data_IF_316684857611
#
_entry.id   IF_316684857611
#
_cell.length_a   1.000
_cell.length_b   1.000
_cell.length_c   1.000
_cell.angle_alpha   90.00
_cell.angle_beta   90.00
_cell.angle_gamma   90.00
#
_symmetry.space_group_name_H-M   'P 1'
#
loop_
_entity.id
_entity.type
_entity.pdbx_description
1 polymer ?
#
# COMPACT_ATOMS: atom_id res chain seq x y z
N UNK A 1 24.35 -8.37 -39.71
CA UNK A 1 23.26 -7.22 -39.43
C UNK A 1 22.52 -8.09 -39.14
N UNK A 2 21.88 -8.98 -39.72
CA UNK A 2 20.61 -9.48 -39.60
C UNK A 2 20.25 -10.17 -38.20
N UNK A 3 21.18 -10.57 -37.82
CA UNK A 3 21.61 -10.60 -35.92
C UNK A 3 21.52 -10.38 -35.06
N UNK A 4 21.82 -8.71 -35.55
CA UNK A 4 21.81 -7.49 -34.75
C UNK A 4 20.34 -7.00 -34.37
N UNK A 5 19.49 -7.09 -35.68
CA UNK A 5 18.48 -6.52 -35.82
C UNK A 5 17.30 -7.79 -34.93
N UNK A 6 17.49 -8.85 -35.35
CA UNK A 6 17.15 -9.69 -34.03
C UNK A 6 16.97 -9.29 -32.90
N UNK A 7 18.07 -9.22 -32.30
CA UNK A 7 18.54 -8.83 -30.85
C UNK A 7 18.45 -7.38 -30.10
N UNK A 8 18.13 -6.51 -31.29
CA UNK A 8 17.34 -5.61 -31.07
C UNK A 8 15.78 -5.05 -30.14
N UNK A 9 15.26 -6.36 -31.03
CA UNK A 9 14.22 -6.32 -31.00
C UNK A 9 13.43 -7.19 -29.82
N UNK A 10 13.96 -8.15 -29.53
CA UNK A 10 14.10 -9.01 -28.19
C UNK A 10 14.53 -8.07 -27.17
N UNK A 11 15.10 -6.99 -27.17
CA UNK A 11 15.58 -6.14 -25.97
C UNK A 11 14.52 -5.18 -25.66
N UNK A 12 13.83 -4.79 -26.83
CA UNK A 12 12.89 -3.63 -27.43
C UNK A 12 11.33 -4.49 -26.31
N UNK A 13 11.11 -5.70 -26.79
CA UNK A 13 9.97 -6.59 -26.28
C UNK A 13 10.29 -6.36 -24.72
N UNK A 14 11.53 -6.91 -23.96
CA UNK A 14 11.74 -7.00 -22.68
C UNK A 14 11.43 -5.27 -22.00
N UNK A 15 11.49 -4.65 -22.61
CA UNK A 15 11.44 -3.25 -21.86
C UNK A 15 9.78 -2.68 -21.81
N UNK A 16 9.24 -3.08 -23.32
CA UNK A 16 7.61 -3.04 -22.94
C UNK A 16 7.00 -4.00 -22.30
N UNK A 17 7.27 -4.67 -21.55
CA UNK A 17 6.76 -5.95 -20.83
C UNK A 17 6.11 -5.24 -19.08
N UNK A 18 6.54 -4.26 -18.44
CA UNK A 18 5.82 -3.05 -17.39
C UNK A 18 4.91 -2.64 -18.07
N UNK A 19 3.38 -2.95 -18.11
CA UNK A 19 2.17 -2.06 -17.85
C UNK A 19 2.56 -0.90 -17.75
N UNK A 20 2.19 0.26 -18.08
CA UNK A 20 2.61 1.76 -17.63
C UNK A 20 1.20 1.93 -16.64
N UNK A 21 0.20 1.15 -15.92
CA UNK A 21 -0.69 0.73 -15.26
C UNK A 21 0.03 0.15 -14.06
N UNK A 22 1.24 -0.43 -14.04
CA UNK A 22 1.94 -0.68 -13.35
C UNK A 22 2.33 0.32 -11.98
N UNK A 23 1.62 1.13 -11.23
CA UNK A 23 2.26 2.41 -10.33
C UNK A 23 3.93 2.29 -10.15
N UNK A 24 4.67 3.42 -10.66
CA UNK A 24 5.85 3.69 -10.41
C UNK A 24 5.98 4.41 -9.57
N UNK A 25 5.19 4.87 -8.63
CA UNK A 25 4.98 5.54 -6.98
C UNK A 25 5.12 4.40 -6.18
N UNK A 26 5.90 4.13 -5.26
CA UNK A 26 6.15 3.93 -3.88
C UNK A 26 4.73 3.50 -3.49
N UNK A 27 4.15 2.26 -3.47
CA UNK A 27 3.17 2.18 -2.18
C UNK A 27 2.92 2.58 -1.15
N UNK A 28 3.55 4.08 -0.54
CA UNK A 28 3.25 4.05 0.95
C UNK A 28 3.52 5.60 0.76
N UNK A 29 2.48 6.55 1.35
CA UNK A 29 2.51 7.68 1.84
C UNK A 29 2.30 9.08 1.13
N UNK A 30 0.72 9.15 1.14
CA UNK A 30 0.15 10.29 0.21
C UNK A 30 0.61 11.31 0.99
N UNK A 31 1.60 12.32 1.12
CA UNK A 31 1.57 13.53 1.76
C UNK A 31 0.42 14.41 0.97
N UNK A 32 -0.16 14.79 2.20
CA UNK A 32 -1.15 15.37 2.02
C UNK A 32 -0.97 16.74 1.87
N UNK A 33 -0.42 17.68 1.19
CA UNK A 33 0.00 18.25 0.90
C UNK A 33 -1.19 18.77 -0.19
N UNK A 34 -2.32 19.21 0.36
CA UNK A 34 -3.37 19.89 -0.30
C UNK A 34 -5.07 19.53 -0.76
N UNK A 35 -5.14 18.45 -0.46
CA UNK A 35 -6.59 17.98 -0.44
C UNK A 35 -7.34 17.81 1.22
N UNK A 36 -7.34 19.39 1.06
CA UNK A 36 -8.54 19.46 2.24
C UNK A 36 -9.80 18.67 2.10
N UNK A 37 -9.79 17.79 3.27
CA UNK A 37 -11.15 17.33 3.60
C UNK A 37 -12.44 18.26 2.88
N UNK A 38 -13.01 17.97 1.72
CA UNK A 38 -14.14 18.30 1.70
C UNK A 38 -15.54 17.62 1.79
N UNK A 39 -15.20 16.29 2.56
CA UNK A 39 -16.01 15.61 3.32
C UNK A 39 -15.64 15.85 4.93
N UNK A 40 -17.04 16.77 5.67
CA UNK A 40 -16.55 17.33 6.87
C UNK A 40 -16.00 16.30 8.13
N UNK A 41 -15.11 16.37 8.20
CA UNK A 41 -14.20 15.80 9.28
C UNK A 41 -14.59 16.43 10.87
N UNK A 42 -15.96 16.43 10.91
CA UNK A 42 -16.80 16.17 12.07
C UNK A 42 -17.01 15.35 13.08
N UNK A 43 -15.86 14.49 13.79
CA UNK A 43 -15.63 14.13 14.42
C UNK A 43 -16.32 14.38 15.74
N UNK A 44 -17.85 13.65 15.72
CA UNK A 44 -18.97 14.16 16.29
C UNK A 44 -20.43 14.58 16.50
N UNK A 45 -20.39 15.10 15.27
CA UNK A 45 -22.08 15.57 14.74
C UNK A 45 -22.75 15.33 13.91
N UNK A 46 -22.86 13.62 13.31
CA UNK A 46 -23.79 13.90 12.13
C UNK A 46 -25.01 12.96 13.03
N UNK A 47 -25.85 13.42 12.66
CA UNK A 47 -27.25 13.10 12.98
C UNK A 47 -27.72 12.12 12.06
N UNK A 48 -27.02 11.65 11.11
CA UNK A 48 -26.98 10.90 10.04
C UNK A 48 -26.88 9.18 10.67
N UNK A 49 -27.87 8.28 9.57
CA UNK A 49 -27.64 6.96 9.81
C UNK A 49 -25.97 6.58 9.34
N UNK A 50 -24.92 5.88 10.26
CA UNK A 50 -24.15 5.22 9.62
C UNK A 50 -23.82 4.35 8.83
N UNK A 51 -23.69 4.78 7.30
CA UNK A 51 -23.90 4.16 6.11
C UNK A 51 -22.23 3.29 5.97
N UNK A 52 -22.37 2.66 5.10
CA UNK A 52 -21.13 1.74 5.11
C UNK A 52 -20.44 2.75 3.87
N UNK A 53 -19.15 2.68 3.96
CA UNK A 53 -18.25 4.05 3.59
C UNK A 53 -18.35 3.65 1.60
N UNK A 54 -18.24 1.45 1.56
CA UNK A 54 -18.22 1.79 0.55
C UNK A 54 -19.79 1.60 -0.36
N UNK A 55 -20.84 2.46 0.38
CA UNK A 55 -22.12 2.77 -0.75
C UNK A 55 -21.93 4.20 -1.22
N UNK A 56 -20.60 4.90 -0.70
CA UNK A 56 -20.55 6.52 -1.45
C UNK A 56 -21.41 6.91 -0.86
N UNK A 57 -22.17 6.91 0.18
CA UNK A 57 -23.48 7.49 0.99
C UNK A 57 -24.85 7.14 -0.21
N UNK A 58 -24.61 6.47 -1.11
CA UNK A 58 -26.16 5.85 -1.30
C UNK A 58 -27.02 4.95 -0.70
N UNK A 59 -28.31 5.72 -0.27
CA UNK A 59 -28.90 5.10 1.32
C UNK A 59 -29.98 4.07 0.42
N UNK A 60 -30.26 4.12 -0.75
CA UNK A 60 -30.97 3.67 -1.65
C UNK A 60 -30.59 2.37 -2.24
N UNK A 61 -29.35 2.00 -2.67
CA UNK A 61 -28.31 0.61 -2.89
C UNK A 61 -28.77 -0.26 -1.57
N UNK A 62 -27.81 0.35 -0.30
CA UNK A 62 -28.00 -0.42 0.86
C UNK A 62 -29.27 -0.97 1.31
N UNK A 63 -30.30 -0.13 0.84
CA UNK A 63 -31.73 -0.75 1.21
C UNK A 63 -32.37 -1.40 0.31
N UNK A 64 -31.88 -1.61 -1.03
CA UNK A 64 -31.43 -2.79 -1.79
C UNK A 64 -31.10 -3.79 -1.80
N UNK A 65 -30.16 -4.03 -1.58
CA UNK A 65 -29.00 -4.99 -0.99
C UNK A 65 -29.47 -5.66 0.48
N UNK A 66 -30.30 -5.12 1.57
CA UNK A 66 -30.39 -5.64 2.55
C UNK A 66 -31.39 -6.31 2.45
N UNK A 67 -32.40 -5.74 0.72
CA UNK A 67 -33.90 -6.88 0.93
C UNK A 67 -33.34 -8.04 0.74
N UNK A 68 -32.22 -8.37 0.07
CA UNK A 68 -31.89 -9.69 -0.30
C UNK A 68 -31.76 -10.83 0.60
N UNK A 69 -31.33 -12.16 0.54
CA UNK A 69 -31.52 -13.00 1.23
C UNK A 69 -29.71 -13.24 1.82
N UNK A 70 -29.36 -13.57 2.63
CA UNK A 70 -27.56 -13.28 3.13
C UNK A 70 -26.66 -13.44 2.03
N UNK A 71 -26.80 -14.42 1.33
CA UNK A 71 -26.11 -15.29 0.74
C UNK A 71 -25.97 -14.51 -0.15
N UNK A 72 -26.53 -13.84 -0.85
CA UNK A 72 -26.81 -13.03 -1.87
C UNK A 72 -26.69 -11.07 -1.75
N UNK A 73 -26.06 -10.80 -0.63
CA UNK A 73 -25.85 -9.92 0.10
C UNK A 73 -24.52 -9.65 -0.03
N UNK A 74 -23.46 -8.60 -1.01
CA UNK A 74 -21.87 -8.61 -1.23
C UNK A 74 -21.28 -8.25 0.28
N UNK A 75 -20.00 -9.01 0.52
CA UNK A 75 -19.45 -9.12 1.52
C UNK A 75 -18.98 -8.02 2.52
N UNK A 76 -18.63 -6.63 1.78
CA UNK A 76 -19.01 -5.37 1.96
C UNK A 76 -19.62 -4.86 2.88
N UNK A 77 -20.98 -5.35 2.58
CA UNK A 77 -22.20 -4.52 3.53
C UNK A 77 -22.36 -5.68 4.53
N UNK A 78 -22.13 -6.63 4.55
CA UNK A 78 -21.63 -7.87 5.86
C UNK A 78 -20.72 -7.75 6.35
N UNK A 79 -19.84 -7.21 6.43
CA UNK A 79 -18.73 -6.93 7.01
C UNK A 79 -17.90 -5.46 7.08
N UNK A 80 -19.24 -4.67 6.89
CA UNK A 80 -18.53 -2.92 6.77
C UNK A 80 -17.89 -2.43 8.19
N UNK A 81 -18.48 -3.05 9.67
CA UNK A 81 -18.43 -2.82 10.48
C UNK A 81 -16.96 -3.08 10.93
N UNK A 82 -16.61 -4.42 10.88
CA UNK A 82 -15.30 -4.93 11.18
C UNK A 82 -13.92 -3.96 10.26
N UNK A 83 -14.60 -3.62 8.45
CA UNK A 83 -14.01 -2.99 7.66
C UNK A 83 -13.49 -1.53 8.24
N UNK A 84 -14.67 -0.74 9.00
CA UNK A 84 -14.37 0.71 9.41
C UNK A 84 -13.56 0.71 10.46
N UNK A 85 -13.82 -0.48 11.30
CA UNK A 85 -13.00 -0.98 12.72
C UNK A 85 -11.40 -1.17 12.00
N UNK A 86 -11.11 -1.90 10.85
CA UNK A 86 -10.11 -2.11 10.39
C UNK A 86 -9.62 -0.80 10.31
N UNK A 87 -10.22 -0.20 9.30
CA UNK A 87 -9.28 1.43 9.04
C UNK A 87 -9.22 2.15 10.16
N UNK A 88 -9.81 2.74 11.23
CA UNK A 88 -9.84 3.07 12.84
C UNK A 88 -8.61 2.26 12.62
N UNK A 89 -7.86 1.33 13.02
CA UNK A 89 -6.77 0.44 13.98
C UNK A 89 -6.49 -0.80 12.52
N UNK A 90 -5.74 -0.45 11.91
CA UNK A 90 -5.05 -1.44 11.00
C UNK A 90 -4.10 -2.35 11.39
N UNK A 91 -4.27 -3.47 11.45
CA UNK A 91 -3.31 -4.39 11.50
C UNK A 91 -2.15 -4.60 11.21
N UNK A 92 -1.49 -4.55 11.69
CA UNK A 92 0.35 -4.46 11.20
C UNK A 92 0.75 -5.73 11.68
N UNK A 93 1.21 -6.12 10.35
CA UNK A 93 1.93 -7.44 10.85
C UNK A 93 3.53 -7.36 10.51
N UNK A 94 4.43 -8.14 10.99
CA UNK A 94 5.64 -7.68 11.00
C UNK A 94 6.28 -7.86 9.80
N UNK A 95 6.46 -7.47 9.05
CA UNK A 95 7.09 -7.53 7.91
C UNK A 95 8.34 -8.23 7.61
N UNK A 96 8.57 -10.11 6.97
CA UNK A 96 9.82 -10.71 7.20
C UNK A 96 10.62 -10.47 7.04
N UNK A 97 11.90 -10.71 7.24
CA UNK A 97 13.31 -10.09 7.26
C UNK A 97 13.73 -10.12 5.99
N UNK A 98 14.41 -9.21 5.34
CA UNK A 98 14.91 -9.97 3.49
C UNK A 98 16.29 -10.20 4.20
N UNK A 99 16.66 -11.67 3.71
CA UNK A 99 17.21 -12.42 3.81
C UNK A 99 18.83 -11.83 3.03
N UNK A 100 18.58 -11.31 1.48
CA UNK A 100 18.85 -10.41 0.99
C UNK A 100 20.00 -9.23 1.61
N UNK A 101 19.86 -8.67 2.30
CA UNK A 101 20.42 -7.52 2.94
C UNK A 101 21.52 -8.21 4.54
N UNK A 102 21.39 -9.20 4.08
CA UNK A 102 22.28 -9.19 6.07
C UNK A 102 23.68 -9.67 5.82
N UNK A 103 24.34 -10.16 4.35
CA UNK A 103 25.80 -9.85 3.79
C UNK A 103 26.37 -8.36 3.76
N UNK A 104 26.08 -7.35 4.14
CA UNK A 104 26.57 -6.38 3.19
C UNK A 104 26.78 -4.89 4.29
N UNK A 105 26.35 -5.12 5.33
CA UNK A 105 26.47 -3.90 6.96
C UNK A 105 27.72 -4.28 7.90
N UNK A 106 27.85 -5.93 7.35
CA UNK A 106 29.33 -6.24 8.82
C UNK A 106 30.70 -6.16 7.86
N UNK A 107 30.52 -5.69 6.45
CA UNK A 107 31.84 -5.61 6.15
C UNK A 107 32.76 -4.51 6.50
N UNK A 108 31.43 -3.21 6.55
CA UNK A 108 32.54 -2.32 6.93
C UNK A 108 32.88 -1.40 8.37
N UNK A 109 31.98 -2.39 9.53
CA UNK A 109 32.33 -1.95 10.64
C UNK A 109 33.91 -2.55 11.25
N UNK A 110 34.10 -3.96 10.49
CA UNK A 110 35.06 -3.93 11.29
C UNK A 110 36.48 -3.50 10.79
N UNK A 111 36.37 -2.01 9.96
CA UNK A 111 37.71 -1.28 9.37
C UNK A 111 37.82 -0.23 10.51
N UNK A 112 37.31 0.44 11.35
CA UNK A 112 36.58 1.30 11.84
C UNK A 112 37.68 1.77 13.44
N UNK A 113 37.77 0.09 13.56
CA UNK A 113 38.41 0.05 15.27
C UNK A 113 39.96 -0.13 15.11
N UNK A 114 40.53 -0.37 13.92
CA UNK A 114 42.23 -0.44 13.62
C UNK A 114 42.77 0.80 13.86
N UNK A 115 42.66 1.64 14.22
CA UNK A 115 43.10 2.93 13.69
C UNK A 115 43.10 3.97 14.90
N UNK A 116 43.05 3.48 16.41
CA UNK A 116 43.30 4.12 17.63
C UNK A 116 44.18 3.56 18.55
N UNK A 117 45.24 2.91 17.90
CA UNK A 117 45.90 2.20 19.00
C UNK A 117 47.98 2.25 19.01
N UNK A 118 48.43 3.90 18.10
CA UNK A 118 49.44 3.40 17.87
C UNK A 118 49.96 4.91 18.32
N UNK A 119 49.77 5.51 19.86
CA UNK A 119 50.09 6.31 20.02
C UNK A 119 50.12 6.50 21.74
N UNK A 120 51.35 5.93 22.01
CA UNK A 120 52.15 6.51 23.23
C UNK A 120 52.65 5.12 23.34
N UNK A 121 54.38 4.82 23.47
CA UNK A 121 55.61 4.96 24.68
C UNK A 121 56.66 5.30 24.01
#
# INVERSE_FOLDING_TARGET
MKSFVVFAVVIVSCVAQRSPYAGRLPIGFLTTAGLGNRFGDDVGTSTTIRLPLEALGDVELVRRLSKLPVDNQPFWLLNWKALEENRNRPQTYPQRGNSFIDDTFNANSLQLNNFQGFEKK
#
